data_IF_731245222375
#
_entry.id   IF_731245222375
#
_cell.length_a   1.000
_cell.length_b   1.000
_cell.length_c   1.000
_cell.angle_alpha   90.00
_cell.angle_beta   90.00
_cell.angle_gamma   90.00
#
_symmetry.space_group_name_H-M   'P 1'
#
loop_
_entity.id
_entity.type
_entity.pdbx_description
1 polymer ?
#
# COMPACT_ATOMS: atom_id res chain seq x y z
N UNK A 1 -4.84 3.26 5.78
CA UNK A 1 -5.70 2.08 6.56
C UNK A 1 -7.31 2.22 7.21
N UNK A 2 -6.65 3.49 8.18
CA UNK A 2 -8.37 3.68 8.91
C UNK A 2 -9.22 4.64 8.59
N UNK A 3 -8.38 5.62 7.93
CA UNK A 3 -9.81 6.52 6.57
C UNK A 3 -10.37 5.29 5.41
N UNK A 4 -9.75 4.21 5.07
CA UNK A 4 -10.46 3.51 4.15
C UNK A 4 -11.31 2.43 4.67
N UNK A 5 -10.76 2.08 6.55
CA UNK A 5 -12.11 1.06 6.95
C UNK A 5 -12.85 2.05 7.30
N UNK A 6 -12.83 3.03 8.12
CA UNK A 6 -14.05 4.52 8.18
C UNK A 6 -15.01 4.64 7.05
N UNK A 7 -14.67 4.51 5.84
CA UNK A 7 -14.88 4.98 4.65
C UNK A 7 -15.55 3.54 3.75
N UNK A 8 -15.22 2.45 4.47
CA UNK A 8 -15.65 1.32 3.71
C UNK A 8 -17.50 1.17 4.69
N UNK A 9 -17.20 1.70 5.85
CA UNK A 9 -18.44 1.31 6.93
C UNK A 9 -19.77 2.18 6.49
N UNK A 10 -19.07 3.47 6.20
CA UNK A 10 -20.24 4.63 5.53
C UNK A 10 -20.19 4.35 4.19
N UNK A 11 -19.65 4.58 2.98
CA UNK A 11 -19.54 4.28 1.55
C UNK A 11 -20.48 2.68 1.68
N UNK A 12 -19.84 1.72 1.66
CA UNK A 12 -20.28 0.08 1.37
C UNK A 12 -21.00 -0.58 2.56
N UNK A 13 -21.42 0.11 3.78
CA UNK A 13 -22.06 0.03 4.63
C UNK A 13 -21.79 -1.31 5.23
N UNK A 14 -20.31 -1.64 5.44
CA UNK A 14 -19.74 -3.11 6.21
C UNK A 14 -20.17 -2.82 7.40
N UNK A 15 -20.55 -4.02 8.46
CA UNK A 15 -20.19 -4.22 9.20
C UNK A 15 -18.88 -4.61 10.51
N UNK A 16 -18.22 -4.07 10.73
CA UNK A 16 -17.12 -3.86 11.31
C UNK A 16 -17.39 -4.37 12.87
N UNK A 17 -16.91 -5.67 13.23
CA UNK A 17 -17.08 -6.31 14.79
C UNK A 17 -16.00 -4.94 15.34
N UNK A 18 -15.93 -5.33 17.08
CA UNK A 18 -14.61 -4.46 17.71
C UNK A 18 -13.09 -5.33 17.40
N UNK A 19 -13.28 -6.65 17.23
CA UNK A 19 -12.03 -7.35 16.97
C UNK A 19 -11.18 -7.27 15.86
N UNK A 20 -12.15 -6.65 15.00
CA UNK A 20 -11.80 -6.33 13.53
C UNK A 20 -11.04 -4.44 13.46
N UNK A 21 -11.77 -3.64 14.37
CA UNK A 21 -11.30 -2.03 14.09
C UNK A 21 -9.81 -2.64 15.22
N UNK A 22 -9.90 -2.98 16.49
CA UNK A 22 -8.87 -3.53 17.27
C UNK A 22 -7.40 -4.32 15.92
N UNK A 23 -7.68 -5.00 15.08
CA UNK A 23 -6.70 -5.51 14.08
C UNK A 23 -6.50 -4.44 13.16
N UNK A 24 -6.77 -3.53 12.93
CA UNK A 24 -7.07 -2.54 12.28
C UNK A 24 -5.87 -1.53 12.33
N UNK A 25 -6.29 -1.44 13.53
CA UNK A 25 -5.19 -0.28 14.86
C UNK A 25 -3.91 -1.00 14.62
N UNK A 26 -4.07 -2.28 15.25
CA UNK A 26 -2.97 -2.93 15.44
C UNK A 26 -2.00 -3.32 14.19
N UNK A 27 -2.75 -3.45 12.90
CA UNK A 27 -2.02 -3.57 11.77
C UNK A 27 -1.41 -1.90 11.18
N UNK A 28 -1.67 -0.72 11.68
CA UNK A 28 -0.87 0.38 11.65
C UNK A 28 -0.10 0.74 12.25
N UNK A 29 -0.06 0.15 13.72
CA UNK A 29 1.24 0.14 14.51
C UNK A 29 2.60 -0.42 13.91
N UNK A 30 2.17 -1.92 13.43
CA UNK A 30 2.90 -2.86 13.04
C UNK A 30 3.25 -2.33 12.02
N UNK A 31 2.63 -1.66 10.57
CA UNK A 31 3.37 -1.38 9.78
C UNK A 31 4.16 0.10 10.03
N UNK A 32 4.12 1.20 11.02
CA UNK A 32 4.25 2.03 11.32
C UNK A 32 5.96 1.58 12.10
N UNK A 33 5.51 0.31 12.79
CA UNK A 33 7.17 0.45 13.44
C UNK A 33 7.74 -0.27 12.09
N UNK A 34 7.45 -1.33 11.20
CA UNK A 34 8.10 -1.82 10.45
C UNK A 34 8.88 -0.61 9.22
N UNK A 35 8.00 0.47 9.00
CA UNK A 35 8.74 1.45 8.46
C UNK A 35 9.62 2.51 9.20
N UNK A 36 9.28 2.67 10.54
CA UNK A 36 10.28 3.72 10.77
C UNK A 36 11.71 3.10 10.94
N UNK A 37 12.18 2.02 10.69
CA UNK A 37 14.00 1.49 10.12
C UNK A 37 14.23 2.27 9.00
N UNK A 38 13.26 2.18 7.80
CA UNK A 38 13.99 2.49 6.54
C UNK A 38 14.03 3.85 6.37
N UNK A 39 13.32 4.39 7.41
CA UNK A 39 14.01 6.22 7.56
C UNK A 39 14.77 6.82 8.82
N UNK A 40 15.55 5.65 9.09
CA UNK A 40 16.49 6.06 9.92
C UNK A 40 17.64 6.07 8.66
N UNK A 41 18.62 6.93 8.75
CA UNK A 41 19.79 6.96 7.62
C UNK A 41 20.60 6.04 8.19
N UNK A 42 20.91 4.72 7.17
CA UNK A 42 22.58 4.17 7.37
C UNK A 42 23.53 5.06 7.31
N UNK A 43 23.05 6.32 6.65
CA UNK A 43 23.89 7.42 5.90
C UNK A 43 23.87 8.92 5.91
N UNK A 44 23.21 8.92 7.35
CA UNK A 44 23.33 10.65 7.74
C UNK A 44 24.86 11.51 7.67
N UNK A 45 25.62 11.13 7.04
CA UNK A 45 27.12 11.35 6.65
C UNK A 45 27.68 10.91 5.34
N UNK A 46 26.75 11.84 4.24
CA UNK A 46 26.88 12.35 3.28
C UNK A 46 26.17 13.61 2.53
N UNK A 47 26.10 14.70 2.79
CA UNK A 47 26.16 15.83 2.05
C UNK A 47 24.74 16.27 1.43
N UNK A 48 24.19 16.87 2.18
CA UNK A 48 22.91 17.72 1.73
C UNK A 48 22.50 18.54 3.40
N UNK A 49 22.22 19.79 3.02
CA UNK A 49 22.40 20.74 4.07
C UNK A 49 21.08 19.98 5.17
N UNK A 50 21.19 19.99 6.30
CA UNK A 50 20.10 20.11 7.27
C UNK A 50 19.29 21.45 6.86
N UNK A 51 18.37 20.87 6.42
CA UNK A 51 17.00 22.20 6.14
C UNK A 51 16.64 22.37 6.99
N UNK A 52 16.82 23.35 8.04
CA UNK A 52 15.62 23.90 8.77
C UNK A 52 14.51 23.69 8.32
N UNK A 53 13.79 22.88 9.04
CA UNK A 53 12.12 22.69 8.52
C UNK A 53 12.00 23.75 9.19
N UNK A 54 10.79 24.48 8.77
CA UNK A 54 9.83 25.43 9.26
C UNK A 54 8.92 24.70 10.12
N UNK A 55 8.35 25.90 11.01
CA UNK A 55 7.10 24.71 11.82
C UNK A 55 5.57 24.94 10.98
N UNK A 56 5.98 26.27 9.72
CA UNK A 56 4.87 26.04 8.43
C UNK A 56 5.46 25.08 7.44
N UNK A 57 6.62 24.50 7.32
CA UNK A 57 6.71 23.22 6.26
C UNK A 57 5.89 21.66 6.72
N UNK A 58 6.02 22.20 8.50
CA UNK A 58 5.91 20.70 8.69
C UNK A 58 4.09 20.52 8.98
N UNK A 59 3.76 21.94 9.18
CA UNK A 59 2.28 21.70 8.92
C UNK A 59 1.71 21.64 7.42
N UNK A 60 2.32 22.04 6.94
CA UNK A 60 1.72 21.93 5.33
C UNK A 60 1.87 20.45 5.14
N UNK A 61 2.92 19.60 5.50
CA UNK A 61 3.62 18.48 4.93
C UNK A 61 2.58 17.30 5.53
N UNK A 62 2.07 17.70 7.39
CA UNK A 62 1.32 16.97 8.43
C UNK A 62 0.21 17.20 7.35
N UNK A 63 -0.74 18.32 6.99
CA UNK A 63 -2.07 18.64 6.46
C UNK A 63 -1.87 18.19 5.26
N UNK A 64 -1.15 17.93 4.35
CA UNK A 64 -1.32 17.24 3.02
C UNK A 64 -0.77 15.97 2.91
N UNK A 65 -0.22 15.41 3.90
CA UNK A 65 -0.23 14.04 3.75
C UNK A 65 -1.42 13.22 4.88
N UNK A 66 -2.26 13.96 5.61
CA UNK A 66 -3.88 13.63 6.29
C UNK A 66 -4.76 13.52 4.92
N UNK A 67 -4.63 15.19 4.23
CA UNK A 67 -5.89 15.11 2.78
C UNK A 67 -5.13 13.43 2.02
N UNK A 68 -4.36 13.53 1.94
CA UNK A 68 -3.97 12.49 1.04
C UNK A 68 -4.30 10.91 1.22
N UNK A 69 -4.32 10.83 2.56
CA UNK A 69 -4.45 9.68 3.14
C UNK A 69 -6.39 9.61 3.34
N UNK A 70 -7.17 10.79 3.52
CA UNK A 70 -8.27 10.63 3.18
C UNK A 70 -8.79 10.29 1.60
N UNK A 71 -8.06 11.18 0.75
CA UNK A 71 -8.68 10.83 -0.66
C UNK A 71 -7.94 9.55 -1.04
N UNK A 72 -6.86 9.04 -0.94
CA UNK A 72 -6.37 7.22 -1.00
C UNK A 72 -7.48 6.35 -0.26
N UNK A 73 -7.99 6.83 0.92
CA UNK A 73 -9.01 5.75 1.43
C UNK A 73 -10.20 5.97 0.51
N UNK A 74 -11.00 7.00 0.21
CA UNK A 74 -12.27 7.37 -0.43
C UNK A 74 -11.91 6.56 -2.07
N UNK A 75 -10.85 6.71 -2.98
CA UNK A 75 -10.70 6.48 -3.67
C UNK A 75 -10.41 5.05 -4.04
N UNK A 76 -10.09 3.86 -2.86
CA UNK A 76 -10.09 2.66 -2.84
C UNK A 76 -11.36 2.61 -2.94
N UNK A 77 -12.25 3.02 -1.91
CA UNK A 77 -13.33 2.35 -1.64
C UNK A 77 -14.52 2.31 -2.34
N UNK A 78 -14.39 3.90 -3.03
CA UNK A 78 -14.97 4.06 -4.24
C UNK A 78 -14.97 3.12 -5.90
N UNK A 79 -13.70 2.82 -5.91
CA UNK A 79 -13.22 1.51 -6.71
C UNK A 79 -13.64 -0.12 -6.44
N UNK A 80 -13.97 0.30 -5.26
CA UNK A 80 -14.75 -0.96 -4.65
C UNK A 80 -15.82 -1.26 -4.64
N UNK A 81 -16.66 -0.03 -4.60
CA UNK A 81 -18.00 -0.02 -4.43
C UNK A 81 -18.20 0.02 -6.10
N UNK A 82 -17.48 0.53 -7.27
CA UNK A 82 -18.47 0.67 -8.66
C UNK A 82 -17.54 -0.85 -9.28
N UNK A 83 -16.52 -1.76 -8.86
CA UNK A 83 -16.34 -2.76 -9.46
C UNK A 83 -16.75 -3.72 -8.94
N UNK A 84 -17.86 -4.07 -7.80
CA UNK A 84 -19.00 -4.35 -6.95
C UNK A 84 -20.74 -4.55 -7.29
N UNK A 85 -20.88 -3.03 -7.72
CA UNK A 85 -22.37 -3.08 -8.01
C UNK A 85 -22.88 -2.56 -9.56
N UNK A 86 -21.69 -2.94 -10.61
CA UNK A 86 -21.82 -2.51 -11.93
C UNK A 86 -21.40 -3.81 -12.55
N UNK A 87 -22.71 -3.96 -13.50
CA UNK A 87 -22.78 -4.89 -14.51
C UNK A 87 -21.81 -4.93 -15.57
N UNK A 88 -21.33 -3.89 -15.80
CA UNK A 88 -19.92 -4.40 -16.52
C UNK A 88 -18.77 -4.66 -16.25
N UNK A 89 -17.89 -5.20 -17.40
CA UNK A 89 -16.69 -6.21 -16.86
C UNK A 89 -15.87 -5.37 -16.06
N UNK A 90 -14.69 -6.01 -15.36
CA UNK A 90 -13.94 -5.57 -14.94
C UNK A 90 -12.59 -4.81 -15.79
N UNK A 91 -12.35 -5.61 -16.59
CA UNK A 91 -11.57 -4.93 -17.98
C UNK A 91 -11.95 -3.72 -18.07
N UNK A 92 -13.23 -3.34 -18.73
CA UNK A 92 -13.52 -2.21 -19.34
C UNK A 92 -13.72 -1.49 -18.23
N UNK A 93 -14.04 -1.48 -16.76
CA UNK A 93 -14.01 -0.11 -15.50
C UNK A 93 -12.41 -0.18 -15.47
N UNK A 94 -11.90 -1.28 -15.59
CA UNK A 94 -9.80 -1.05 -15.90
C UNK A 94 -9.84 -0.06 -16.51
N UNK A 95 -10.19 -0.35 -17.84
CA UNK A 95 -10.27 0.32 -19.24
C UNK A 95 -10.42 1.96 -19.35
N UNK A 96 -11.64 2.20 -18.59
CA UNK A 96 -12.29 3.57 -18.21
C UNK A 96 -11.58 4.30 -17.19
N UNK A 97 -11.32 3.62 -16.49
CA UNK A 97 -10.10 4.01 -14.80
C UNK A 97 -8.88 4.55 -16.10
N UNK A 98 -8.41 3.73 -16.29
CA UNK A 98 -7.01 4.06 -16.98
C UNK A 98 -7.06 5.47 -17.84
N UNK A 99 -8.10 5.76 -18.63
CA UNK A 99 -8.40 7.02 -19.61
C UNK A 99 -8.28 7.75 -18.55
N UNK A 100 -9.11 7.63 -17.89
CA UNK A 100 -8.62 9.26 -16.75
C UNK A 100 -7.44 9.67 -16.00
N UNK A 101 -6.98 8.22 -15.67
CA UNK A 101 -5.24 8.34 -15.56
C UNK A 101 -4.82 8.93 -16.65
N UNK A 102 -5.15 8.60 -17.30
CA UNK A 102 -4.00 9.24 -18.59
C UNK A 102 -4.52 10.79 -18.84
N UNK A 103 -5.51 11.30 -18.90
CA UNK A 103 -5.59 12.44 -18.94
C UNK A 103 -5.75 13.61 -17.24
N UNK A 104 -5.22 12.88 -16.30
CA UNK A 104 -5.33 13.22 -15.31
C UNK A 104 -3.47 13.57 -15.13
N UNK A 105 -2.78 12.67 -15.61
CA UNK A 105 -1.74 12.19 -15.79
C UNK A 105 -0.74 13.31 -16.78
N UNK A 106 -1.65 13.78 -18.15
CA UNK A 106 -1.00 14.58 -19.25
C UNK A 106 -1.32 16.03 -18.56
N UNK A 107 -3.02 16.82 -17.78
CA UNK A 107 -2.69 17.63 -16.82
C UNK A 107 -1.92 18.18 -15.77
N UNK A 108 -1.02 16.72 -15.06
CA UNK A 108 -0.36 16.91 -14.05
C UNK A 108 1.32 17.17 -14.91
N UNK A 109 1.26 16.72 -15.83
CA UNK A 109 2.61 16.94 -17.16
C UNK A 109 2.70 18.07 -17.09
N UNK A 110 1.18 18.86 -18.01
CA UNK A 110 0.91 20.15 -18.21
C UNK A 110 0.86 21.51 -17.44
N UNK A 111 0.92 20.94 -16.43
CA UNK A 111 1.09 21.68 -14.87
C UNK A 111 2.32 21.78 -13.72
N UNK A 112 3.40 20.92 -14.49
CA UNK A 112 4.29 20.40 -13.77
C UNK A 112 5.62 21.32 -14.99
N UNK A 113 6.55 21.59 -14.33
CA UNK A 113 8.05 22.38 -15.15
C UNK A 113 8.40 21.40 -16.03
N UNK A 114 8.03 20.03 -15.47
CA UNK A 114 8.22 18.64 -16.91
C UNK A 114 7.71 19.12 -18.14
N UNK A 115 6.99 19.95 -18.48
CA UNK A 115 6.49 20.21 -19.93
C UNK A 115 6.91 20.89 -20.44
N UNK A 116 8.15 21.96 -19.86
CA UNK A 116 8.98 22.59 -21.14
C UNK A 116 10.02 21.35 -21.79
N UNK A 117 10.47 20.69 -20.63
CA UNK A 117 11.41 19.54 -20.69
C UNK A 117 10.87 18.33 -21.83
N UNK A 118 9.51 18.34 -21.76
CA UNK A 118 8.75 17.16 -22.42
C UNK A 118 9.11 17.61 -23.57
N UNK A 119 8.70 18.93 -24.05
CA UNK A 119 8.48 19.19 -25.75
C UNK A 119 10.36 19.66 -26.03
N UNK A 120 10.82 19.96 -24.98
CA UNK A 120 12.50 20.43 -26.09
C UNK A 120 13.36 19.29 -26.03
N UNK A 121 13.38 18.31 -24.98
CA UNK A 121 14.01 16.54 -24.85
C UNK A 121 13.12 15.60 -25.95
N UNK A 122 12.20 15.42 -25.68
CA UNK A 122 10.86 14.60 -25.81
C UNK A 122 10.45 13.80 -24.23
N UNK A 123 9.49 12.97 -24.24
CA UNK A 123 8.91 12.68 -23.30
C UNK A 123 9.67 11.24 -22.95
N UNK A 124 10.52 10.22 -23.78
CA UNK A 124 11.44 9.10 -23.04
C UNK A 124 12.43 9.86 -22.80
N UNK A 125 12.99 10.56 -22.89
CA UNK A 125 14.76 10.75 -22.68
C UNK A 125 15.15 10.12 -21.43
N UNK A 126 15.84 9.65 -21.52
CA UNK A 126 16.62 8.60 -19.81
C UNK A 126 16.01 7.73 -19.93
N UNK A 127 14.75 7.24 -20.47
CA UNK A 127 14.00 6.24 -20.33
C UNK A 127 15.03 5.04 -20.12
N UNK A 128 15.38 4.02 -19.84
CA UNK A 128 16.04 3.20 -19.32
C UNK A 128 15.17 1.55 -19.80
N UNK A 129 16.11 0.06 -19.98
CA UNK A 129 15.47 -1.31 -19.95
C UNK A 129 14.68 -0.97 -18.17
N UNK A 130 15.13 -0.64 -17.32
CA UNK A 130 14.80 -0.59 -15.91
C UNK A 130 13.14 -0.14 -15.90
N UNK A 131 13.27 1.85 -16.16
CA UNK A 131 12.39 2.36 -16.41
C UNK A 131 11.56 1.87 -17.35
N UNK A 132 11.21 1.12 -17.84
CA UNK A 132 10.06 0.59 -18.75
C UNK A 132 9.80 -0.88 -17.69
N UNK A 133 10.39 -1.44 -17.96
CA UNK A 133 9.97 -2.52 -16.77
C UNK A 133 9.70 -1.92 -15.38
N UNK A 134 10.20 -1.25 -15.09
CA UNK A 134 9.04 -0.14 -13.77
C UNK A 134 7.89 -0.07 -14.22
N UNK A 135 7.58 0.47 -15.16
CA UNK A 135 6.25 1.04 -16.01
C UNK A 135 5.25 -0.07 -16.08
N UNK A 136 5.76 -1.07 -16.51
CA UNK A 136 5.30 -2.43 -16.94
C UNK A 136 4.86 -3.17 -15.61
N UNK A 137 5.73 -3.19 -14.66
CA UNK A 137 5.11 -3.95 -13.40
C UNK A 137 4.47 -3.16 -12.28
N UNK A 138 4.38 -1.56 -12.30
CA UNK A 138 3.50 -1.30 -11.91
C UNK A 138 1.84 -0.98 -12.56
N UNK A 139 2.11 -0.76 -13.82
CA UNK A 139 0.91 -1.47 -14.95
C UNK A 139 -0.16 -2.33 -14.39
N UNK A 140 0.87 -3.40 -13.95
CA UNK A 140 0.26 -4.81 -14.13
C UNK A 140 -0.02 -5.10 -12.37
N UNK A 141 0.82 -4.48 -11.62
CA UNK A 141 0.29 -4.41 -10.16
C UNK A 141 -0.96 -3.90 -9.79
N UNK A 142 -1.39 -2.49 -10.69
CA UNK A 142 -2.89 -1.91 -10.99
C UNK A 142 -3.90 -3.16 -11.57
N UNK A 143 -3.41 -4.24 -12.15
CA UNK A 143 -4.62 -5.12 -12.54
C UNK A 143 -4.23 -5.90 -11.50
N UNK A 144 -3.80 -6.25 -11.07
CA UNK A 144 -3.77 -7.77 -9.94
C UNK A 144 -4.56 -7.02 -8.60
N UNK A 145 -4.61 -5.58 -8.22
CA UNK A 145 -5.16 -4.92 -7.07
C UNK A 145 -6.76 -4.74 -7.72
N UNK A 146 -6.62 -4.49 -9.01
CA UNK A 146 -8.46 -4.42 -9.45
C UNK A 146 -9.07 -5.36 -9.11
N UNK A 147 -8.34 -6.96 -9.51
CA UNK A 147 -8.74 -8.46 -9.54
C UNK A 147 -9.06 -8.28 -7.70
N UNK A 148 -7.59 -8.14 -6.96
CA UNK A 148 -7.79 -8.26 -5.37
C UNK A 148 -9.35 -7.72 -5.12
N UNK A 149 -9.14 -6.00 -5.40
CA UNK A 149 -10.75 -5.52 -4.52
C UNK A 149 -12.05 -6.04 -5.29
N UNK A 150 -11.83 -6.92 -6.75
CA UNK A 150 -13.51 -7.16 -6.71
C UNK A 150 -13.81 -8.44 -6.40
N UNK A 151 -12.47 -9.37 -5.90
CA UNK A 151 -12.81 -10.81 -5.10
C UNK A 151 -12.76 -10.54 -4.02
N UNK A 152 -12.20 -10.24 -3.65
CA UNK A 152 -11.86 -9.90 -2.17
C UNK A 152 -13.03 -8.16 -1.36
N UNK A 153 -11.47 -7.20 -0.77
CA UNK A 153 -11.98 -5.97 -0.38
C UNK A 153 -10.60 -5.18 -0.57
N UNK A 154 -11.18 -4.00 -0.15
CA UNK A 154 -10.06 -2.47 -0.30
C UNK A 154 -9.26 -2.84 1.54
N UNK A 155 -10.31 -3.71 2.38
CA UNK A 155 -9.10 -3.71 3.65
C UNK A 155 -8.75 -4.92 3.73
N UNK A 156 -9.13 -6.05 3.04
CA UNK A 156 -7.63 -7.15 3.04
C UNK A 156 -6.72 -6.84 1.71
N UNK A 157 -6.77 -5.86 1.04
CA UNK A 157 -6.22 -5.43 -0.24
C UNK A 157 -5.00 -4.68 0.85
N UNK A 158 -5.55 -3.89 1.80
CA UNK A 158 -4.48 -3.16 2.56
C UNK A 158 -3.33 -4.34 3.81
N UNK A 159 -4.21 -4.95 4.10
CA UNK A 159 -3.43 -6.20 4.67
C UNK A 159 -2.39 -7.01 4.16
N UNK A 160 -2.69 -7.05 2.71
CA UNK A 160 -1.85 -8.09 1.92
C UNK A 160 -0.78 -6.72 1.23
N UNK A 161 -0.77 -5.50 0.80
CA UNK A 161 0.10 -4.81 0.54
C UNK A 161 1.43 -4.78 2.25
N UNK A 162 0.58 -4.83 2.86
CA UNK A 162 1.66 -4.54 4.70
C UNK A 162 2.48 -6.35 4.21
N UNK A 163 2.25 -7.19 4.54
CA UNK A 163 2.62 -8.59 4.30
C UNK A 163 3.58 -8.21 2.99
N UNK A 164 3.42 -7.65 1.71
CA UNK A 164 4.14 -7.66 0.67
C UNK A 164 6.06 -6.73 1.15
N UNK A 165 4.48 -5.43 1.66
CA UNK A 165 6.35 -4.91 2.40
C UNK A 165 7.52 -5.38 3.15
N UNK A 166 6.53 -6.35 4.15
CA UNK A 166 7.47 -7.20 5.27
C UNK A 166 8.58 -8.26 4.49
N UNK A 167 7.78 -8.69 3.37
CA UNK A 167 8.58 -9.69 2.85
C UNK A 167 9.36 -9.10 1.71
N UNK A 168 9.09 -8.03 1.11
CA UNK A 168 10.01 -6.78 0.26
C UNK A 168 11.14 -6.65 1.29
N UNK A 169 11.17 -6.70 2.39
CA UNK A 169 12.12 -6.06 3.02
C UNK A 169 13.32 -7.12 3.60
N UNK A 170 12.40 -8.48 3.83
CA UNK A 170 13.22 -9.45 4.27
C UNK A 170 14.06 -10.13 3.10
N UNK A 171 13.48 -9.96 2.10
CA UNK A 171 14.13 -10.40 0.94
C UNK A 171 15.73 -9.63 0.58
N UNK A 172 15.25 -8.11 0.93
CA UNK A 172 16.03 -6.78 0.76
C UNK A 172 17.38 -7.32 1.99
N UNK A 173 17.02 -7.76 3.36
CA UNK A 173 17.63 -7.84 3.86
C UNK A 173 18.61 -8.52 4.03
N UNK A 174 18.18 -9.88 3.31
CA UNK A 174 19.20 -11.02 2.93
C UNK A 174 19.90 -10.56 1.93
N UNK A 175 19.19 -9.99 0.60
CA UNK A 175 20.51 -9.71 -0.19
C UNK A 175 21.36 -8.78 -0.14
N UNK A 176 20.77 -7.39 0.43
CA UNK A 176 21.57 -6.78 0.49
C UNK A 176 22.96 -6.71 1.76
N UNK A 177 22.59 -7.28 2.79
CA UNK A 177 23.11 -7.41 3.83
C UNK A 177 22.49 -6.55 4.99
N UNK A 178 21.38 -6.51 5.25
CA UNK A 178 20.89 -4.92 5.74
C UNK A 178 20.81 -5.70 7.29
N UNK A 179 20.84 -4.84 8.30
CA UNK A 179 21.46 -5.45 9.65
C UNK A 179 19.39 -5.33 10.08
N UNK A 180 18.88 -6.76 10.90
CA UNK A 180 17.63 -6.39 10.89
C UNK A 180 17.37 -6.13 12.35
N UNK A 181 16.79 -4.41 12.78
CA UNK A 181 16.27 -4.16 14.07
C UNK A 181 15.07 -4.93 14.65
N UNK A 182 15.80 -4.83 15.97
CA UNK A 182 14.47 -5.69 16.67
C UNK A 182 13.23 -5.21 16.89
N UNK A 183 12.90 -3.77 16.09
CA UNK A 183 12.01 -2.63 16.63
C UNK A 183 10.99 -3.25 14.64
N UNK A 184 12.04 -4.03 14.22
CA UNK A 184 11.33 -4.33 12.84
C UNK A 184 10.60 -5.51 12.80
N UNK A 185 11.26 -6.68 13.48
CA UNK A 185 10.74 -7.82 14.31
C UNK A 185 9.53 -7.56 15.14
N UNK A 186 9.57 -6.99 15.91
CA UNK A 186 8.33 -6.77 16.63
C UNK A 186 7.22 -5.97 15.97
N UNK A 187 7.38 -5.35 14.84
CA UNK A 187 6.37 -4.64 13.35
C UNK A 187 6.23 -5.73 13.07
N UNK A 188 6.56 -7.17 12.53
CA UNK A 188 6.58 -8.10 11.91
C UNK A 188 5.49 -8.74 12.73
N UNK A 189 5.69 -9.20 14.00
CA UNK A 189 4.88 -9.77 14.81
C UNK A 189 4.03 -9.15 14.74
N UNK A 190 3.48 -7.94 15.25
CA UNK A 190 2.21 -7.09 15.21
C UNK A 190 1.39 -7.20 13.85
N UNK A 191 1.81 -7.41 13.00
CA UNK A 191 1.14 -7.85 11.33
C UNK A 191 1.09 -8.81 11.10
N UNK A 192 1.56 -9.83 11.43
CA UNK A 192 1.08 -11.32 11.04
C UNK A 192 -0.05 -11.39 12.55
N UNK A 193 0.26 -10.99 13.36
CA UNK A 193 -0.69 -11.41 14.72
C UNK A 193 -2.08 -10.42 14.39
N UNK A 194 -1.86 -9.39 13.97
CA UNK A 194 -3.20 -8.34 13.25
C UNK A 194 -4.24 -9.29 12.10
N UNK A 195 -3.13 -9.32 11.20
CA UNK A 195 -3.88 -10.58 10.07
C UNK A 195 -4.65 -12.07 10.32
N UNK A 196 -4.20 -12.57 11.43
CA UNK A 196 -4.89 -13.56 12.12
C UNK A 196 -6.15 -13.19 12.86
N UNK A 197 -5.44 -12.36 13.83
CA UNK A 197 -6.91 -11.49 14.30
C UNK A 197 -8.01 -10.97 13.29
N UNK A 198 -7.68 -10.33 12.35
CA UNK A 198 -8.74 -9.78 11.38
C UNK A 198 -9.86 -11.20 10.61
N UNK A 199 -8.83 -12.34 10.76
CA UNK A 199 -9.01 -13.43 9.77
C UNK A 199 -9.78 -14.04 10.60
N UNK A 200 -10.59 -13.88 11.86
CA UNK A 200 -11.13 -14.05 12.85
C UNK A 200 -10.60 -15.80 13.09
N UNK A 201 -9.36 -16.33 12.87
CA UNK A 201 -8.18 -17.53 13.15
C UNK A 201 -7.66 -17.42 13.93
N UNK A 202 -7.63 -18.39 15.05
CA UNK A 202 -6.66 -18.41 16.15
C UNK A 202 -5.26 -18.82 15.68
N UNK A 203 -4.67 -17.93 16.03
CA UNK A 203 -3.11 -18.40 15.22
C UNK A 203 -2.61 -19.72 15.93
N UNK A 204 -2.66 -20.24 16.96
CA UNK A 204 -2.60 -21.59 17.48
C UNK A 204 -3.63 -23.00 17.11
N UNK A 205 -4.56 -22.33 16.69
CA UNK A 205 -5.42 -23.72 16.12
C UNK A 205 -5.07 -23.48 14.65
N UNK A 206 -5.00 -22.90 13.57
CA UNK A 206 -4.19 -22.35 12.66
C UNK A 206 -3.05 -23.57 11.98
N UNK A 207 -2.11 -22.96 13.38
CA UNK A 207 -0.89 -23.78 13.49
C UNK A 207 -1.18 -25.18 14.12
N UNK A 208 -1.83 -25.70 14.92
CA UNK A 208 -2.02 -27.26 15.51
C UNK A 208 -2.53 -27.83 13.69
N UNK A 209 -3.83 -27.12 13.31
CA UNK A 209 -3.97 -27.56 11.70
C UNK A 209 -3.41 -27.99 10.87
N UNK A 210 -2.17 -26.90 10.57
CA UNK A 210 -1.65 -27.20 9.63
C UNK A 210 -0.47 -28.32 10.14
N UNK A 211 -0.12 -28.03 11.20
CA UNK A 211 1.17 -29.05 11.87
C UNK A 211 0.65 -30.55 12.17
N UNK A 212 -1.17 -30.90 12.25
CA UNK A 212 -1.42 -32.36 13.18
C UNK A 212 -2.55 -32.60 11.83
N UNK A 213 -2.84 -31.71 10.78
CA UNK A 213 -3.34 -31.96 9.50
C UNK A 213 -2.61 -32.76 8.47
N UNK A 214 -1.59 -33.03 8.60
CA UNK A 214 -0.58 -33.82 8.14
C UNK A 214 -0.99 -35.35 7.87
N UNK A 215 -1.51 -35.65 9.27
CA UNK A 215 -1.39 -36.93 9.62
C UNK A 215 -2.42 -37.79 9.55
N UNK A 216 -3.73 -37.68 9.11
CA UNK A 216 -4.83 -38.20 8.74
C UNK A 216 -5.09 -38.60 6.83
N UNK A 217 -4.01 -39.57 6.24
CA UNK A 217 -4.17 -39.88 5.32
C UNK A 217 -3.17 -41.52 5.10
N UNK A 218 -3.51 -42.17 5.87
CA UNK A 218 -3.37 -43.59 5.53
C UNK A 218 -4.17 -44.25 6.60
#
# INVERSE_FOLDING_TARGET
ILSTALLSVCILRKRLELRKWAALLMLVVGVTLVQLVDTLPAGAARGGAAASHSAGDTVVGLTAVLAATVLSGFAGVYTEKILKDSAVSLWVRNVQLAGYSILAGLLGLALSDGFARARSEGLLVGYTGWTVASILNNGFGGLLISVVIKYTDNILKNFSTSISIILTTAISANFLGLEVSTVFLLGISLVCYSTFLYSNTDPLEWLCKVLFSGKKND
#
